data_IF_018797894188
#
_entry.id   IF_018797894188
#
_cell.length_a   1.000
_cell.length_b   1.000
_cell.length_c   1.000
_cell.angle_alpha   90.00
_cell.angle_beta   90.00
_cell.angle_gamma   90.00
#
_symmetry.space_group_name_H-M   'P 1'
#
loop_
_entity.id
_entity.type
_entity.pdbx_description
1 polymer ?
#
# COMPACT_ATOMS: atom_id res chain seq x y z
N UNK A 1 -4.39 1.01 -11.54
CA UNK A 1 -5.64 2.03 -10.93
C UNK A 1 -4.98 3.39 -10.74
N UNK A 2 -5.37 4.11 -10.94
CA UNK A 2 -5.16 5.99 -10.78
C UNK A 2 -5.86 6.37 -9.69
N UNK A 3 -5.58 7.56 -9.28
CA UNK A 3 -6.06 8.43 -8.49
C UNK A 3 -5.23 9.63 -8.32
N UNK A 4 -5.61 10.59 -8.41
CA UNK A 4 -5.12 11.86 -8.87
C UNK A 4 -3.84 11.72 -10.09
N UNK A 5 -2.79 12.14 -10.02
CA UNK A 5 -1.42 11.94 -10.43
C UNK A 5 -0.84 10.16 -10.69
N UNK A 6 -1.21 9.86 -9.09
CA UNK A 6 -0.71 8.97 -8.77
C UNK A 6 -1.28 7.53 -9.70
N UNK A 7 -0.39 6.24 -10.16
CA UNK A 7 -0.17 5.69 -10.99
C UNK A 7 0.32 4.35 -10.48
N UNK A 8 -0.76 3.03 -10.19
CA UNK A 8 -0.30 1.75 -9.94
C UNK A 8 -0.51 0.35 -10.85
N UNK A 9 0.45 -0.21 -11.22
CA UNK A 9 0.01 -1.62 -11.77
C UNK A 9 0.17 -2.29 -10.68
N UNK A 10 -0.88 -2.79 -10.49
CA UNK A 10 -0.81 -4.12 -9.78
C UNK A 10 -1.03 -5.52 -10.25
N UNK A 11 0.45 -6.31 -9.91
CA UNK A 11 0.01 -7.50 -10.54
C UNK A 11 0.01 -9.13 -9.71
N UNK A 12 -0.82 -9.59 -9.99
CA UNK A 12 -1.36 -11.05 -9.40
C UNK A 12 -0.98 -11.85 -9.83
N UNK A 13 0.29 -12.98 -8.74
CA UNK A 13 0.83 -14.25 -9.52
C UNK A 13 0.05 -15.10 -8.82
N UNK A 14 -0.07 -16.26 -8.86
CA UNK A 14 -0.76 -17.76 -8.59
C UNK A 14 0.23 -18.65 -8.30
N UNK A 15 0.94 -19.35 -7.26
CA UNK A 15 1.59 -20.40 -7.56
C UNK A 15 0.94 -21.54 -6.65
N UNK A 16 1.92 -22.71 -6.83
CA UNK A 16 1.88 -23.83 -5.82
C UNK A 16 2.29 -23.57 -4.07
N UNK A 17 1.83 -24.28 -3.54
CA UNK A 17 2.06 -23.41 -1.84
C UNK A 17 3.71 -24.08 -1.89
N UNK A 18 4.61 -24.28 -2.25
CA UNK A 18 6.00 -25.20 -2.02
C UNK A 18 6.89 -23.91 -2.59
N UNK A 19 6.31 -22.80 -2.99
CA UNK A 19 6.45 -21.55 -3.64
C UNK A 19 6.51 -20.30 -2.87
N UNK A 20 5.84 -20.56 -1.40
CA UNK A 20 5.57 -19.61 -0.63
C UNK A 20 7.49 -19.42 -0.27
N UNK A 21 7.14 -17.97 0.32
CA UNK A 21 8.47 -17.12 0.71
C UNK A 21 9.31 -17.88 1.86
N UNK A 22 10.67 -18.44 2.46
CA UNK A 22 11.21 -19.15 3.02
C UNK A 22 11.71 -17.61 4.00
N UNK A 23 11.25 -17.83 5.10
CA UNK A 23 11.32 -16.50 6.33
C UNK A 23 12.69 -17.52 7.61
N UNK A 24 13.67 -16.64 7.59
CA UNK A 24 15.03 -16.91 8.51
C UNK A 24 15.06 -15.81 9.31
N UNK A 25 14.55 -16.49 10.66
CA UNK A 25 14.10 -15.27 11.70
C UNK A 25 14.27 -15.96 13.25
N UNK A 26 14.22 -14.97 13.99
CA UNK A 26 13.46 -15.89 15.75
C UNK A 26 12.42 -16.49 15.67
N UNK A 27 11.39 -15.99 14.80
CA UNK A 27 10.06 -16.08 14.65
C UNK A 27 9.52 -18.02 14.60
N UNK A 28 8.73 -18.10 15.12
CA UNK A 28 8.43 -19.68 14.82
C UNK A 28 7.66 -20.02 13.23
N UNK A 29 7.61 -18.69 12.90
CA UNK A 29 7.21 -18.87 11.72
C UNK A 29 8.13 -18.64 10.75
N UNK A 30 7.97 -19.42 9.63
CA UNK A 30 9.48 -20.17 8.87
C UNK A 30 8.88 -19.74 7.24
N UNK A 31 7.50 -19.50 6.94
CA UNK A 31 7.21 -19.08 5.73
C UNK A 31 6.05 -18.08 5.48
N UNK A 32 6.22 -17.48 4.44
CA UNK A 32 4.47 -16.71 4.25
C UNK A 32 4.22 -16.90 2.59
N UNK A 33 2.97 -17.45 3.29
CA UNK A 33 2.27 -17.35 1.24
C UNK A 33 1.93 -16.47 0.76
N UNK A 34 1.44 -15.08 1.30
CA UNK A 34 1.31 -13.77 0.34
C UNK A 34 2.70 -12.75 0.39
N UNK A 35 3.40 -12.92 -0.59
CA UNK A 35 4.14 -11.57 -0.56
C UNK A 35 3.61 -10.93 -1.33
N UNK A 36 4.48 -8.88 -0.92
CA UNK A 36 3.87 -7.65 -1.63
C UNK A 36 5.20 -7.04 -2.03
N UNK A 37 5.85 -6.96 -3.11
CA UNK A 37 6.69 -6.82 -3.51
C UNK A 37 6.39 -5.04 -4.19
N UNK A 38 7.36 -3.85 -3.48
CA UNK A 38 6.35 -2.59 -4.09
C UNK A 38 7.59 -1.53 -5.07
N UNK A 39 7.76 -1.79 -5.95
CA UNK A 39 8.30 -0.45 -6.58
C UNK A 39 8.41 0.85 -6.87
N UNK A 40 9.17 1.36 -6.84
CA UNK A 40 9.42 3.13 -6.79
C UNK A 40 10.52 3.29 -7.50
N UNK A 41 10.39 2.93 -8.93
CA UNK A 41 11.51 3.50 -9.57
C UNK A 41 11.65 4.86 -9.84
N UNK A 42 12.76 5.67 -9.94
CA UNK A 42 13.34 7.54 -10.14
C UNK A 42 11.71 7.92 -10.95
N UNK A 43 11.73 7.14 -12.20
CA UNK A 43 10.73 8.00 -13.30
C UNK A 43 9.39 8.20 -12.73
N UNK A 44 9.05 7.51 -11.88
CA UNK A 44 8.07 7.59 -10.93
C UNK A 44 7.45 9.09 -10.71
N UNK A 45 8.52 9.97 -10.59
CA UNK A 45 8.57 11.02 -9.70
C UNK A 45 8.99 12.26 -10.54
N UNK A 46 9.29 11.64 -11.96
CA UNK A 46 9.90 12.45 -13.12
C UNK A 46 11.37 12.40 -12.85
N UNK A 47 12.46 11.93 -11.68
CA UNK A 47 13.46 11.97 -11.31
C UNK A 47 14.85 10.99 -12.18
N UNK A 48 15.71 11.44 -12.49
CA UNK A 48 16.63 10.96 -13.60
C UNK A 48 17.50 9.86 -11.93
N UNK A 49 17.48 8.65 -12.17
CA UNK A 49 18.87 7.68 -11.04
C UNK A 49 18.87 6.20 -11.16
N UNK A 50 19.24 5.52 -10.62
CA UNK A 50 19.67 4.04 -10.96
C UNK A 50 18.66 3.26 -10.20
N UNK A 51 17.98 2.34 -11.12
CA UNK A 51 16.90 1.42 -11.26
C UNK A 51 18.01 0.40 -10.23
N UNK A 52 17.98 -0.05 -9.02
CA UNK A 52 18.00 -1.51 -8.64
C UNK A 52 17.21 -1.94 -7.16
N UNK A 53 18.40 -2.37 -6.32
CA UNK A 53 17.60 -3.14 -5.00
C UNK A 53 16.41 -2.04 -4.20
N UNK A 54 15.77 -2.57 -3.72
CA UNK A 54 14.97 -2.13 -2.96
C UNK A 54 15.16 -1.07 -2.44
N UNK A 55 14.74 0.41 -1.94
CA UNK A 55 14.79 1.18 -0.51
C UNK A 55 14.28 1.03 0.34
N UNK A 56 14.40 1.86 1.77
CA UNK A 56 13.88 1.77 2.72
C UNK A 56 12.17 2.08 2.25
N UNK A 57 11.79 3.39 1.63
CA UNK A 57 10.49 3.32 1.18
C UNK A 57 10.31 2.23 0.52
N UNK A 58 11.04 1.70 -0.25
CA UNK A 58 9.66 0.62 -1.12
C UNK A 58 9.53 -0.59 -0.09
N UNK A 59 10.08 -0.94 1.12
CA UNK A 59 10.03 -1.91 1.90
C UNK A 59 9.42 -1.77 2.84
N UNK A 60 9.15 0.02 3.15
CA UNK A 60 8.14 0.05 4.39
C UNK A 60 6.41 -0.26 3.46
N UNK A 61 6.85 0.41 2.49
CA UNK A 61 5.50 0.88 1.37
C UNK A 61 5.45 -0.41 1.23
N UNK A 62 5.48 -1.89 1.08
CA UNK A 62 5.33 -2.79 0.55
C UNK A 62 4.90 -3.63 1.85
N UNK A 63 5.37 -3.28 3.20
CA UNK A 63 5.51 -3.72 4.30
C UNK A 63 3.74 -3.43 4.54
N UNK A 64 3.63 -2.11 4.33
CA UNK A 64 2.15 -1.03 4.83
C UNK A 64 1.35 -2.37 4.25
N UNK A 65 1.47 -2.39 2.73
CA UNK A 65 0.37 -2.59 1.58
C UNK A 65 0.14 -4.34 2.38
N UNK A 66 1.22 -4.59 2.36
CA UNK A 66 1.03 -6.52 2.66
C UNK A 66 0.47 -6.52 3.83
N UNK A 67 0.57 -5.75 5.13
CA UNK A 67 -0.12 -5.59 5.79
C UNK A 67 -1.91 -5.25 6.25
N UNK A 68 -1.95 -4.35 5.17
CA UNK A 68 -3.49 -4.41 4.44
C UNK A 68 -4.27 -5.13 4.18
N UNK A 69 -3.80 -5.86 3.44
CA UNK A 69 -4.35 -7.12 2.75
C UNK A 69 -3.97 -8.66 3.39
N UNK A 70 -3.33 -8.40 4.08
CA UNK A 70 -3.39 -9.91 5.31
C UNK A 70 -4.53 -10.42 5.74
N UNK A 71 -4.84 -9.55 6.34
CA UNK A 71 -6.37 -9.58 7.26
C UNK A 71 -7.74 -10.58 6.40
N UNK A 72 -7.41 -10.15 4.98
CA UNK A 72 -8.78 -10.24 4.24
C UNK A 72 -8.68 -11.73 3.21
N UNK A 73 -7.22 -12.20 3.19
CA UNK A 73 -7.02 -13.06 2.21
C UNK A 73 -8.11 -14.75 2.69
N UNK A 74 -8.47 -15.57 2.16
CA UNK A 74 -8.44 -16.80 2.46
C UNK A 74 -7.75 -16.97 3.25
N UNK A 75 -8.34 -18.78 3.61
CA UNK A 75 -7.58 -19.19 4.40
C UNK A 75 -6.70 -20.35 3.79
N UNK A 76 -6.00 -20.77 3.68
CA UNK A 76 -5.05 -21.96 3.45
C UNK A 76 -5.87 -23.28 2.83
N UNK A 77 -6.61 -23.65 3.25
CA UNK A 77 -7.59 -24.50 3.16
C UNK A 77 -8.87 -24.35 2.36
N UNK A 78 -9.11 -22.66 2.19
CA UNK A 78 -9.81 -22.44 1.13
C UNK A 78 -9.21 -21.96 -0.43
N UNK A 79 -8.33 -21.50 -0.34
CA UNK A 79 -7.67 -21.03 -1.05
C UNK A 79 -6.01 -21.71 -1.26
N UNK A 80 -5.35 -22.69 -1.61
CA UNK A 80 -4.31 -23.46 -1.59
C UNK A 80 -3.23 -22.90 -2.55
N UNK A 81 -3.33 -21.49 -2.50
CA UNK A 81 -1.99 -20.69 -3.61
C UNK A 81 -1.02 -20.02 -3.06
N UNK A 82 0.04 -19.98 -3.11
CA UNK A 82 1.07 -18.75 -2.67
C UNK A 82 0.38 -17.39 -3.34
N UNK A 83 0.52 -16.66 -3.06
CA UNK A 83 0.20 -15.20 -3.72
C UNK A 83 1.09 -14.43 -3.72
N UNK A 84 1.96 -13.76 -5.22
CA UNK A 84 2.77 -12.79 -5.10
C UNK A 84 2.04 -11.54 -5.29
N UNK A 85 2.07 -10.37 -5.20
CA UNK A 85 1.13 -9.20 -5.87
C UNK A 85 2.32 -8.16 -5.53
N UNK A 86 2.36 -7.56 -6.95
CA UNK A 86 3.37 -6.65 -7.55
C UNK A 86 2.94 -5.08 -7.80
N UNK A 87 3.47 -4.30 -7.00
CA UNK A 87 2.93 -2.73 -7.32
C UNK A 87 3.98 -2.30 -7.76
N UNK A 88 3.74 -1.88 -9.43
CA UNK A 88 5.01 -1.20 -10.03
C UNK A 88 4.51 0.56 -10.03
N UNK A 89 5.08 1.57 -9.36
CA UNK A 89 4.91 2.63 -9.39
C UNK A 89 4.70 2.96 -11.18
N UNK A 90 3.97 3.66 -11.53
CA UNK A 90 4.08 4.50 -12.78
C UNK A 90 4.20 5.88 -12.88
N UNK A 91 3.98 6.34 -11.80
CA UNK A 91 3.70 7.85 -11.71
C UNK A 91 3.26 8.20 -10.12
N UNK A 92 4.12 8.83 -9.41
CA UNK A 92 3.76 9.27 -8.05
C UNK A 92 3.76 10.85 -7.89
N UNK A 93 2.36 11.22 -7.34
CA UNK A 93 2.32 12.64 -6.56
C UNK A 93 1.29 12.38 -5.44
N UNK A 94 1.82 11.75 -4.49
CA UNK A 94 1.23 11.88 -3.11
C UNK A 94 1.21 10.38 -1.97
N UNK A 95 0.18 10.07 -1.92
CA UNK A 95 0.71 8.51 -1.29
C UNK A 95 0.24 7.76 -2.16
N UNK A 96 1.53 6.68 -3.18
CA UNK A 96 1.61 5.88 -3.52
C UNK A 96 1.75 4.36 -2.75
N UNK A 97 1.58 4.44 -1.43
CA UNK A 97 1.78 2.91 -0.92
C UNK A 97 -0.22 2.86 -0.87
N UNK A 98 -0.84 3.93 -0.80
CA UNK A 98 -2.22 3.47 -0.73
C UNK A 98 -3.03 3.74 -1.55
N UNK A 99 -2.42 4.10 -2.85
CA UNK A 99 -2.96 3.66 -4.51
C UNK A 99 -2.64 2.14 -4.65
N UNK A 100 -1.75 1.82 -3.97
CA UNK A 100 -1.00 0.18 -3.48
C UNK A 100 -1.82 -0.90 -3.07
N UNK A 101 -2.63 -0.06 -2.38
CA UNK A 101 -3.65 -1.17 -1.50
C UNK A 101 -4.90 -1.36 -2.15
N UNK A 102 -5.10 -0.44 -3.27
CA UNK A 102 -6.43 -0.08 -3.81
C UNK A 102 -5.66 -1.03 -5.36
N UNK A 103 -5.14 -0.66 -5.93
CA UNK A 103 -4.62 -1.47 -7.07
C UNK A 103 -4.38 -2.79 -6.69
N UNK A 104 -3.83 -3.48 -5.63
CA UNK A 104 -4.03 -4.93 -5.08
C UNK A 104 -4.56 -5.47 -4.87
N UNK A 105 -6.09 -5.05 -3.99
CA UNK A 105 -6.75 -5.56 -4.11
C UNK A 105 -8.08 -5.77 -5.26
N UNK A 106 -8.01 -4.78 -6.53
CA UNK A 106 -8.47 -5.38 -7.41
C UNK A 106 -7.75 -6.04 -8.12
N UNK A 107 -6.42 -6.38 -8.48
CA UNK A 107 -5.70 -7.14 -9.12
C UNK A 107 -5.63 -8.87 -8.11
N UNK A 108 -6.00 -8.68 -7.06
CA UNK A 108 -6.41 -10.12 -6.49
C UNK A 108 -7.38 -10.81 -6.70
N UNK A 109 -8.55 -9.63 -6.29
CA UNK A 109 -10.24 -9.94 -7.10
C UNK A 109 -10.22 -10.42 -8.50
N UNK A 110 -9.53 -9.56 -9.55
CA UNK A 110 -9.55 -10.25 -10.97
C UNK A 110 -9.25 -11.37 -11.04
N UNK A 111 -7.67 -11.87 -10.49
CA UNK A 111 -7.21 -13.07 -9.95
C UNK A 111 -7.93 -14.42 -9.76
N UNK A 112 -9.17 -13.83 -8.98
CA UNK A 112 -9.97 -14.62 -8.58
C UNK A 112 -9.85 -15.50 -7.04
N UNK A 113 -8.88 -14.53 -6.23
CA UNK A 113 -8.82 -14.87 -4.67
C UNK A 113 -9.83 -14.35 -4.43
N UNK A 114 -11.00 -15.31 -3.55
CA UNK A 114 -12.07 -15.22 -2.82
C UNK A 114 -11.78 -13.90 -1.28
N UNK A 115 -11.34 -12.91 -1.87
CA UNK A 115 -10.86 -12.28 -0.49
C UNK A 115 -12.34 -12.33 0.21
N UNK A 116 -12.60 -11.88 1.87
CA UNK A 116 -12.88 -12.07 2.71
C UNK A 116 -14.12 -10.11 2.78
N UNK A 117 -13.36 -9.18 2.35
CA UNK A 117 -13.67 -8.41 2.12
C UNK A 117 -13.09 -7.47 1.28
N UNK A 118 -13.26 -6.65 0.55
CA UNK A 118 -12.07 -5.38 -0.35
C UNK A 118 -11.90 -4.78 0.58
N UNK A 119 -10.39 -4.05 0.18
CA UNK A 119 -9.54 -2.90 1.10
C UNK A 119 -9.60 -2.16 0.50
N UNK A 120 -9.35 -0.47 0.62
CA UNK A 120 -8.95 0.43 0.11
C UNK A 120 -8.47 1.54 1.03
N UNK A 121 -7.82 2.12 0.69
CA UNK A 121 -6.36 2.89 1.57
C UNK A 121 -5.97 4.25 1.14
N UNK A 122 -6.54 5.12 1.70
CA UNK A 122 -6.20 6.79 1.77
C UNK A 122 -5.05 7.29 2.68
N UNK A 123 -4.94 8.35 1.85
CA UNK A 123 -3.80 9.49 2.92
C UNK A 123 -4.87 10.63 2.92
N UNK A 124 -4.66 11.06 4.18
CA UNK A 124 -5.22 12.20 5.11
C UNK A 124 -4.41 13.09 5.91
N UNK A 125 -4.83 14.51 5.24
CA UNK A 125 -3.68 15.74 5.58
C UNK A 125 -4.26 16.55 6.85
N UNK A 126 -3.39 17.05 7.69
CA UNK A 126 -3.72 18.00 8.31
C UNK A 126 -3.39 19.47 8.06
N UNK A 127 -3.86 20.60 8.00
CA UNK A 127 -3.73 22.45 8.21
C UNK A 127 -4.37 22.91 9.02
N UNK A 128 -3.35 23.48 9.73
CA UNK A 128 -3.78 23.81 10.73
C UNK A 128 -3.35 25.83 10.95
N UNK A 129 -3.58 26.35 10.83
CA UNK A 129 -3.41 27.95 10.85
C UNK A 129 -4.34 29.10 11.96
N UNK A 130 -4.14 30.04 11.62
CA UNK A 130 -4.90 31.16 12.63
C UNK A 130 -5.64 31.91 10.90
N UNK A 131 -6.42 32.16 11.00
CA UNK A 131 -7.54 33.33 10.16
C UNK A 131 -8.30 33.91 10.77
N UNK A 132 -8.38 35.11 10.41
CA UNK A 132 -8.97 36.68 11.04
C UNK A 132 -8.57 36.28 12.70
N UNK A 133 -7.52 35.83 13.13
CA UNK A 133 -7.58 36.05 14.77
C UNK A 133 -8.21 34.80 15.36
N UNK A 134 -8.70 33.71 14.56
CA UNK A 134 -9.29 32.41 15.16
C UNK A 134 -8.50 30.91 14.25
N UNK A 135 -7.90 30.10 15.02
CA UNK A 135 -7.21 28.91 15.16
C UNK A 135 -8.65 28.06 13.84
N UNK A 136 -7.92 27.70 13.03
CA UNK A 136 -8.87 27.09 12.37
C UNK A 136 -7.67 25.34 11.54
N UNK A 137 -8.17 24.47 11.74
CA UNK A 137 -7.75 23.29 11.12
C UNK A 137 -8.54 22.53 10.16
N UNK A 138 -8.19 22.41 9.10
CA UNK A 138 -8.59 21.59 7.72
C UNK A 138 -8.04 20.16 7.76
N UNK A 139 -8.66 19.30 7.48
CA UNK A 139 -8.70 18.13 7.08
C UNK A 139 -8.43 17.48 5.40
N UNK A 140 -7.45 17.44 5.28
CA UNK A 140 -7.20 16.98 3.59
C UNK A 140 -7.28 15.26 3.28
N UNK A 141 -7.91 15.30 1.76
CA UNK A 141 -8.07 13.75 1.61
C UNK A 141 -7.27 13.76 0.38
N UNK A 142 -6.81 12.29 0.29
CA UNK A 142 -5.89 12.14 -0.64
C UNK A 142 -4.80 13.12 -1.26
N UNK A 143 -3.67 13.57 -0.17
CA UNK A 143 -2.95 14.54 -0.36
C UNK A 143 -1.97 14.46 -0.99
N UNK A 144 -1.48 15.54 -1.47
CA UNK A 144 -0.30 15.40 -2.87
C UNK A 144 0.60 15.53 -2.32
N UNK A 145 2.39 15.24 -2.62
CA UNK A 145 3.65 15.27 -1.74
C UNK A 145 3.54 16.47 -2.29
N UNK A 146 3.31 17.65 -1.99
CA UNK A 146 3.79 19.31 -1.48
C UNK A 146 2.38 19.51 -0.22
N UNK A 147 1.49 18.91 -0.18
CA UNK A 147 0.10 19.07 1.23
C UNK A 147 0.43 18.05 2.44
N UNK A 148 1.64 17.26 1.97
CA UNK A 148 2.15 16.14 2.90
C UNK A 148 3.55 16.64 3.37
N UNK A 149 4.58 17.49 2.43
CA UNK A 149 5.61 18.48 3.04
C UNK A 149 4.88 19.86 3.72
N UNK A 150 4.21 20.57 3.56
CA UNK A 150 3.74 21.63 4.24
C UNK A 150 2.76 21.06 5.38
N UNK A 151 1.82 19.95 5.60
CA UNK A 151 1.37 19.60 6.92
C UNK A 151 1.36 19.37 7.81
N UNK A 152 0.40 19.53 8.75
CA UNK A 152 0.89 19.34 9.77
C UNK A 152 0.30 17.75 10.38
N UNK A 153 0.07 16.99 9.40
CA UNK A 153 0.19 15.65 9.50
C UNK A 153 0.42 14.83 8.28
N UNK A 154 0.68 13.56 8.19
CA UNK A 154 0.59 12.82 7.38
C UNK A 154 0.16 11.40 8.16
N UNK A 155 -1.06 11.15 7.67
CA UNK A 155 -2.09 10.18 8.55
C UNK A 155 -2.31 8.73 7.28
N UNK A 156 -1.62 7.79 6.96
CA UNK A 156 -2.47 6.86 5.89
C UNK A 156 -2.86 5.50 6.78
N UNK A 157 -4.23 5.39 6.23
CA UNK A 157 -5.10 4.12 6.37
C UNK A 157 -5.84 3.48 5.52
N UNK A 158 -5.70 2.37 6.24
CA UNK A 158 -6.44 1.07 4.73
C UNK A 158 -7.34 0.41 5.67
N UNK A 159 -8.14 -0.29 5.24
CA UNK A 159 -9.32 -1.10 5.92
C UNK A 159 -10.46 -1.08 4.80
N UNK A 160 -11.30 -2.17 5.25
CA UNK A 160 -12.58 -2.56 4.93
C UNK A 160 -13.45 -1.38 5.06
N UNK A 161 -15.33 -2.20 5.05
CA UNK A 161 -15.93 -0.88 5.51
C UNK A 161 -16.01 -0.85 6.67
N UNK A 162 -15.82 -1.70 7.34
CA UNK A 162 -16.13 -2.04 8.68
C UNK A 162 -14.95 -2.40 10.07
N UNK A 163 -13.74 -2.35 9.39
CA UNK A 163 -12.44 -2.23 10.15
C UNK A 163 -11.63 -1.66 9.31
N UNK A 164 -10.36 -0.98 10.03
CA UNK A 164 -9.21 -1.15 9.91
C UNK A 164 -8.35 -2.12 9.93
N UNK A 165 -7.41 -1.85 8.99
CA UNK A 165 -6.34 -3.16 8.39
C UNK A 165 -4.99 -2.67 8.71
N UNK A 166 -5.35 -1.65 8.38
CA UNK A 166 -3.47 -0.94 8.92
C UNK A 166 -3.25 0.13 8.92
N UNK A 167 -2.57 1.25 9.49
CA UNK A 167 -2.70 2.86 9.57
C UNK A 167 -0.93 2.59 10.00
N UNK A 168 -0.93 4.29 9.44
CA UNK A 168 0.62 4.72 9.74
C UNK A 168 0.13 6.06 10.06
N UNK A 169 1.04 7.04 11.03
CA UNK A 169 0.74 8.55 11.51
C UNK A 169 2.01 8.51 11.76
N UNK A 170 2.51 10.02 10.79
CA UNK A 170 3.83 10.99 10.93
C UNK A 170 3.18 12.00 11.31
#
# INVERSE_FOLDING_TARGET
FQRGETQILGVTTLAMLRMEQQIDNLSPINSKRYMHQYNFPPFSTGEVGRVGSPKRREIGHGDLAERALVPVLPSREDFPYAIRQVSETMGSNGSSSMVSVCASTLSLLQAGVPLRAPVAGIAMGLMTGEVDGQFKAVTLTDILGAEDGFGDMDFKVAGTRDFITALQLD
#
